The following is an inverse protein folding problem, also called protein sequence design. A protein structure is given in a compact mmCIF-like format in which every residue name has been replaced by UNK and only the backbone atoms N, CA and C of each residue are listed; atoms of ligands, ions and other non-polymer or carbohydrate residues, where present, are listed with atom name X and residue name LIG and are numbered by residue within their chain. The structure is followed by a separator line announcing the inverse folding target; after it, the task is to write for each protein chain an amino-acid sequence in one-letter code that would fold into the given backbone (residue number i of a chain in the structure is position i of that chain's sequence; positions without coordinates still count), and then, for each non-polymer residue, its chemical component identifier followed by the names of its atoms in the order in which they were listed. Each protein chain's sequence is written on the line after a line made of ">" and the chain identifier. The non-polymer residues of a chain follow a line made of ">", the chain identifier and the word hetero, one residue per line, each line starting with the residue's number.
data_IF_262557702009
#
_entry.id   IF_262557702009
#
_cell.length_a   1.000
_cell.length_b   1.000
_cell.length_c   1.000
_cell.angle_alpha   90.00
_cell.angle_beta   90.00
_cell.angle_gamma   90.00
#
_symmetry.space_group_name_H-M   'P 1'
#
loop_
_entity.id
_entity.type
_entity.pdbx_description
1 polymer ?
#
# COMPACT_ATOMS: atom_id res chain seq x y z
N UNK A 1 8.18 5.15 7.06
CA UNK A 1 8.70 3.99 8.08
C UNK A 1 8.36 2.61 6.86
N UNK A 2 9.13 1.31 7.56
CA UNK A 2 9.26 0.31 6.36
C UNK A 2 7.63 -0.58 6.63
N UNK A 3 6.96 -0.97 6.00
CA UNK A 3 5.93 -2.09 5.98
C UNK A 3 6.21 -3.14 5.82
N UNK A 4 7.34 -3.49 5.02
CA UNK A 4 7.65 -5.09 4.26
C UNK A 4 9.46 -4.48 4.52
N UNK A 5 9.58 -5.32 5.69
CA UNK A 5 11.08 -5.49 5.63
C UNK A 5 11.78 -6.55 4.74
N UNK A 6 10.72 -7.98 4.64
CA UNK A 6 11.41 -8.47 3.41
C UNK A 6 11.66 -8.02 1.95
N UNK A 7 10.54 -7.73 1.42
CA UNK A 7 10.98 -6.11 0.06
C UNK A 7 11.38 -4.93 0.16
N UNK A 8 12.06 -4.52 1.57
CA UNK A 8 12.30 -3.12 1.99
C UNK A 8 11.26 -1.84 1.42
N UNK A 9 10.13 -2.32 1.39
CA UNK A 9 9.06 -1.52 0.92
C UNK A 9 8.52 -0.20 1.97
N UNK A 10 8.70 0.82 1.54
CA UNK A 10 8.31 1.76 2.66
C UNK A 10 6.72 1.96 3.17
N UNK A 11 6.11 2.61 3.81
CA UNK A 11 4.74 3.30 3.83
C UNK A 11 4.69 4.13 2.47
N UNK A 12 5.46 5.32 2.12
CA UNK A 12 5.59 6.40 1.25
C UNK A 12 5.59 5.27 -0.31
N UNK A 13 6.45 4.38 -0.79
CA UNK A 13 6.10 3.62 -1.51
C UNK A 13 4.58 2.64 -1.50
N UNK A 14 3.99 2.48 -0.74
CA UNK A 14 2.77 1.70 -0.71
C UNK A 14 1.75 2.59 -0.91
N UNK A 15 1.65 3.61 -0.10
CA UNK A 15 0.71 5.07 -0.30
C UNK A 15 0.62 5.38 -1.88
N UNK A 16 1.74 5.73 -2.51
CA UNK A 16 2.22 5.99 -4.03
C UNK A 16 1.17 4.66 -4.65
N UNK A 17 1.74 4.05 -4.14
CA UNK A 17 0.98 2.20 -5.43
C UNK A 17 -0.85 2.35 -5.60
N UNK A 18 -0.80 2.74 -4.00
CA UNK A 18 -2.28 3.11 -3.32
C UNK A 18 -3.23 3.96 -5.12
N UNK A 19 -2.80 4.68 -5.07
CA UNK A 19 -3.36 5.70 -5.78
C UNK A 19 -3.09 4.86 -7.29
N UNK A 20 -2.58 4.40 -7.72
CA UNK A 20 -2.55 3.81 -9.10
C UNK A 20 -2.79 2.15 -9.27
N UNK A 21 -3.41 1.66 -8.43
CA UNK A 21 -3.68 0.30 -8.22
C UNK A 21 -5.14 0.44 -7.44
N UNK A 22 -6.04 -0.91 -8.12
CA UNK A 22 -7.23 -0.85 -6.99
C UNK A 22 -7.26 -2.26 -6.30
N UNK A 23 -6.21 -2.72 -6.62
CA UNK A 23 -6.18 -4.20 -5.79
C UNK A 23 -5.83 -3.99 -4.15
N UNK A 24 -5.53 -5.29 -3.56
CA UNK A 24 -4.99 -5.61 -2.59
C UNK A 24 -3.13 -5.68 -2.66
N UNK A 25 -2.38 -5.60 -1.32
CA UNK A 25 -1.44 -5.78 -1.04
C UNK A 25 -0.61 -6.40 -2.13
N UNK A 26 -1.34 -7.37 -2.52
CA UNK A 26 -0.46 -8.09 -3.40
C UNK A 26 -0.55 -7.53 -4.67
N UNK A 27 -1.38 -7.11 -5.08
CA UNK A 27 -1.53 -6.19 -6.26
C UNK A 27 -0.73 -5.20 -6.45
N UNK A 28 -0.97 -4.55 -4.97
CA UNK A 28 0.14 -3.33 -5.01
C UNK A 28 1.44 -3.89 -4.93
N UNK A 29 2.32 -4.92 -4.18
CA UNK A 29 3.21 -5.40 -4.39
C UNK A 29 3.91 -5.68 -5.98
N UNK A 30 2.73 -6.34 -6.84
CA UNK A 30 3.44 -6.27 -7.77
C UNK A 30 3.63 -5.37 -8.70
N UNK A 31 2.66 -3.94 -8.52
CA UNK A 31 2.75 -2.50 -9.40
C UNK A 31 4.53 -2.07 -8.81
N UNK A 32 5.05 -2.79 -7.82
CA UNK A 32 6.76 -2.43 -6.98
C UNK A 32 7.40 -3.29 -7.93
N UNK A 33 7.05 -4.37 -8.74
CA UNK A 33 7.70 -5.69 -8.88
C UNK A 33 8.31 -6.81 -8.01
N UNK A 34 7.37 -6.59 -7.15
CA UNK A 34 7.73 -7.66 -5.52
C UNK A 34 6.92 -8.50 -5.56
N UNK A 35 7.08 -9.69 -5.08
CA UNK A 35 6.00 -10.68 -4.30
C UNK A 35 5.88 -10.73 -3.19
N UNK A 36 5.39 -10.79 -2.10
CA UNK A 36 5.11 -11.14 -0.72
C UNK A 36 5.95 -12.30 -0.47
N UNK A 37 7.08 -12.70 0.76
CA UNK A 37 7.65 -13.50 1.25
C UNK A 37 7.14 -14.45 2.28
N UNK A 38 7.25 -13.65 3.37
CA UNK A 38 6.66 -13.76 4.95
C UNK A 38 4.66 -13.82 4.81
N UNK A 39 4.39 -12.25 4.06
CA UNK A 39 3.08 -12.31 4.57
C UNK A 39 2.90 -11.54 5.73
N UNK A 40 3.39 -11.70 6.61
CA UNK A 40 3.34 -10.60 8.04
C UNK A 40 2.50 -9.59 7.75
N UNK A 41 3.01 -8.28 6.68
CA UNK A 41 3.02 -6.88 6.59
C UNK A 41 1.34 -7.11 5.81
N UNK A 42 1.22 -8.31 5.03
CA UNK A 42 -0.14 -8.14 4.12
C UNK A 42 -1.29 -6.88 5.08
N UNK A 43 -1.52 -7.45 6.03
CA UNK A 43 -2.80 -6.99 6.50
C UNK A 43 -2.87 -5.49 7.09
N UNK A 44 -1.56 -4.87 7.69
CA UNK A 44 -1.30 -3.62 7.81
C UNK A 44 -0.97 -3.04 6.02
N UNK A 45 -0.43 -3.53 5.04
CA UNK A 45 -0.20 -3.00 4.27
C UNK A 45 -1.63 -2.94 3.41
N UNK A 46 -2.53 -3.79 3.36
CA UNK A 46 -4.26 -3.05 2.88
C UNK A 46 -5.00 -2.04 3.94
N UNK A 47 -4.69 -2.02 4.86
CA UNK A 47 -5.06 -0.78 5.70
C UNK A 47 -4.63 0.17 5.17
N UNK A 48 -3.58 0.35 5.02
CA UNK A 48 -2.35 1.90 4.55
C UNK A 48 -2.68 1.81 2.97
N UNK A 49 -3.58 0.97 1.93
CA UNK A 49 -3.75 1.15 0.82
C UNK A 49 -5.22 1.11 0.82
N UNK A 50 -6.56 1.37 1.70
CA UNK A 50 -7.34 1.60 2.24
C UNK A 50 -7.57 3.46 2.56
N UNK A 51 -6.90 3.71 3.74
CA UNK A 51 -6.93 4.64 4.00
C UNK A 51 -6.52 5.61 2.79
N UNK A 52 -4.90 5.28 2.51
CA UNK A 52 -4.78 6.44 1.49
C UNK A 52 -5.86 6.63 0.16
N UNK A 53 -6.57 5.56 0.14
CA UNK A 53 -7.27 5.70 -1.13
C UNK A 53 -9.10 6.48 -0.49
N UNK A 54 -9.29 6.39 0.62
CA UNK A 54 -10.36 7.13 1.19
C UNK A 54 -10.15 8.01 1.93
N UNK A 55 -8.71 8.72 2.13
CA UNK A 55 -8.28 10.51 2.22
C UNK A 55 -8.52 11.06 0.83
N UNK A 56 -8.02 10.35 -0.23
CA UNK A 56 -8.31 10.90 -1.52
C UNK A 56 -9.26 11.33 -2.15
N UNK A 57 -10.30 10.50 -1.17
CA UNK A 57 -11.71 10.60 -1.90
C UNK A 57 -12.42 12.00 -0.90
N UNK A 58 -12.31 11.81 -0.07
CA UNK A 58 -12.48 13.13 0.98
C UNK A 58 -12.79 14.71 -0.15
N UNK A 59 -13.44 15.16 -0.49
CA UNK A 59 -13.57 16.74 -0.86
C UNK A 59 -12.84 17.43 0.35
N UNK A 60 -11.82 18.39 0.14
CA UNK A 60 -11.01 19.15 0.70
C UNK A 60 -12.79 19.98 1.66
N UNK A 61 -13.10 19.76 2.46
CA UNK A 61 -14.25 20.77 3.88
C UNK A 61 -13.16 22.10 3.45
N UNK A 62 -14.21 22.86 2.62
CA UNK A 62 -13.92 24.29 2.63
C UNK A 62 -14.29 25.25 3.63
#
# INVERSE_FOLDING_TARGET
>A
MYVCICNAIKESELRRAARHTSGDAEAAYATLGKRPNCGQCLVEADQILFEERELGRLPLAV
#
